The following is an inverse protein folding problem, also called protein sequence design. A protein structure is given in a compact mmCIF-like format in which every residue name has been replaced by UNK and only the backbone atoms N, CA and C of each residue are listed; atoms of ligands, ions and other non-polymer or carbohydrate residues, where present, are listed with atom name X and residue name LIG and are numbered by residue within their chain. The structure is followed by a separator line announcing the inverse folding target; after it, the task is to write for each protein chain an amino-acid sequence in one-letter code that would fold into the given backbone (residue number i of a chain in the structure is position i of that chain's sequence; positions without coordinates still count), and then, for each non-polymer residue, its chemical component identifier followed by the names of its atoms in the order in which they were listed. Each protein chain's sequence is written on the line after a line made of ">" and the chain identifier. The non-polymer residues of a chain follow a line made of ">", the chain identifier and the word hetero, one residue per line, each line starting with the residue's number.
data_IF_773380211630
#
_entry.id   IF_773380211630
#
_cell.length_a   1.000
_cell.length_b   1.000
_cell.length_c   1.000
_cell.angle_alpha   90.00
_cell.angle_beta   90.00
_cell.angle_gamma   90.00
#
_symmetry.space_group_name_H-M   'P 1'
#
loop_
_entity.id
_entity.type
_entity.pdbx_description
1 polymer ?
#
# COMPACT_ATOMS: atom_id res chain seq x y z
N UNK A 1 -5.48 29.59 -30.86
CA UNK A 1 -4.99 27.88 -30.93
C UNK A 1 -5.42 27.24 -31.89
N UNK A 2 -7.17 26.21 -31.94
CA UNK A 2 -7.86 25.98 -32.65
C UNK A 2 -7.76 26.08 -34.31
N UNK A 3 -8.32 27.26 -34.21
CA UNK A 3 -7.79 28.06 -35.69
C UNK A 3 -6.94 27.79 -36.35
N UNK A 4 -5.47 27.83 -35.42
CA UNK A 4 -4.54 27.64 -36.19
C UNK A 4 -3.59 26.67 -36.27
N UNK A 5 -4.10 25.45 -35.72
CA UNK A 5 -3.45 23.86 -35.54
C UNK A 5 -2.60 24.01 -34.79
N UNK A 6 -2.97 24.78 -33.05
CA UNK A 6 -2.09 25.25 -32.12
C UNK A 6 -2.56 24.48 -30.83
N UNK A 7 -3.74 23.87 -31.26
CA UNK A 7 -4.43 22.94 -29.94
C UNK A 7 -3.41 22.37 -28.87
N UNK A 8 -2.54 22.04 -28.87
CA UNK A 8 -1.55 21.62 -27.91
C UNK A 8 -1.54 22.74 -26.96
N UNK A 9 -0.61 24.36 -27.53
CA UNK A 9 -0.54 24.89 -26.48
C UNK A 9 -1.79 25.23 -25.37
N UNK A 10 -2.76 24.84 -25.61
CA UNK A 10 -3.68 24.81 -24.12
C UNK A 10 -3.19 24.10 -23.42
N UNK A 11 -2.91 24.14 -21.74
CA UNK A 11 -2.90 23.68 -21.08
C UNK A 11 -3.70 23.62 -19.78
N UNK A 12 -4.43 22.38 -19.26
CA UNK A 12 -5.62 22.41 -18.01
C UNK A 12 -4.54 22.05 -17.23
N UNK A 13 -4.97 22.01 -15.89
CA UNK A 13 -4.21 21.95 -14.53
C UNK A 13 -5.21 21.72 -13.57
N UNK A 14 -5.26 20.27 -13.06
CA UNK A 14 -6.28 20.24 -12.01
C UNK A 14 -6.00 19.93 -10.17
N UNK A 15 -6.10 21.30 -9.21
CA UNK A 15 -6.08 20.71 -8.24
C UNK A 15 -7.16 19.53 -7.52
N UNK A 16 -7.60 19.79 -6.35
CA UNK A 16 -8.99 18.80 -5.87
C UNK A 16 -10.34 19.06 -6.95
N UNK A 17 -10.30 18.03 -6.86
CA UNK A 17 -11.83 18.14 -7.90
C UNK A 17 -13.49 17.23 -7.37
N UNK A 18 -14.37 17.28 -8.05
CA UNK A 18 -15.59 16.32 -7.98
C UNK A 18 -15.51 15.21 -9.31
N UNK A 19 -16.61 14.09 -8.86
CA UNK A 19 -16.74 14.03 -10.13
C UNK A 19 -17.35 14.49 -11.17
N UNK A 20 -18.14 15.18 -11.21
CA UNK A 20 -18.19 16.04 -12.09
C UNK A 20 -17.36 17.27 -13.02
N UNK A 21 -16.32 17.33 -12.03
CA UNK A 21 -15.17 18.25 -12.78
C UNK A 21 -13.43 17.37 -13.34
N UNK A 22 -14.62 16.08 -12.46
CA UNK A 22 -13.68 14.83 -13.75
C UNK A 22 -13.85 14.59 -14.82
N UNK A 23 -15.44 14.67 -14.97
CA UNK A 23 -15.82 13.81 -16.47
C UNK A 23 -15.95 14.93 -17.35
N UNK A 24 -16.40 16.41 -16.70
CA UNK A 24 -16.52 17.52 -18.04
C UNK A 24 -15.24 18.13 -17.94
N UNK A 25 -14.44 18.64 -17.34
CA UNK A 25 -13.47 19.93 -17.32
C UNK A 25 -12.40 19.27 -17.49
N UNK A 26 -11.77 17.86 -16.99
CA UNK A 26 -10.43 17.33 -17.38
C UNK A 26 -10.96 16.21 -18.18
N UNK A 27 -11.97 15.35 -17.97
CA UNK A 27 -12.62 14.22 -19.23
C UNK A 27 -12.25 14.64 -20.57
N UNK A 28 -13.58 15.60 -20.59
CA UNK A 28 -14.53 15.87 -22.05
C UNK A 28 -13.96 17.48 -22.59
N UNK A 29 -13.26 18.45 -21.86
CA UNK A 29 -13.18 19.59 -22.40
C UNK A 29 -11.52 18.91 -23.06
N UNK A 30 -10.22 19.15 -22.91
CA UNK A 30 -9.10 19.02 -23.16
C UNK A 30 -9.14 18.31 -24.64
N UNK A 31 -9.90 16.96 -24.58
CA UNK A 31 -10.23 16.22 -25.75
C UNK A 31 -11.05 16.92 -26.65
N UNK A 32 -11.89 17.49 -26.51
CA UNK A 32 -12.71 18.10 -27.18
C UNK A 32 -12.02 19.23 -28.00
N UNK A 33 -11.34 20.12 -27.41
CA UNK A 33 -10.65 21.23 -27.67
C UNK A 33 -9.30 21.02 -28.53
N UNK A 34 -9.02 19.62 -28.26
CA UNK A 34 -7.63 19.31 -28.96
C UNK A 34 -5.96 19.13 -28.24
N UNK A 35 -6.15 18.97 -26.94
CA UNK A 35 -5.47 19.23 -26.08
C UNK A 35 -4.90 17.77 -25.48
N UNK A 36 -3.94 17.95 -25.57
CA UNK A 36 -3.05 16.23 -24.57
C UNK A 36 -2.61 16.78 -23.44
N UNK A 37 -2.36 18.35 -23.52
CA UNK A 37 -1.81 18.56 -21.98
C UNK A 37 -3.03 18.76 -20.95
N UNK A 38 -3.14 17.94 -20.45
CA UNK A 38 -3.90 18.02 -19.30
C UNK A 38 -3.42 17.47 -17.87
N UNK A 39 -3.46 17.73 -17.17
CA UNK A 39 -2.33 17.11 -15.93
C UNK A 39 -3.25 17.18 -14.36
N UNK A 40 -3.50 16.21 -13.79
CA UNK A 40 -3.72 16.18 -12.52
C UNK A 40 -2.92 16.33 -11.17
N UNK A 41 -3.11 16.44 -10.25
CA UNK A 41 -2.37 16.61 -9.36
C UNK A 41 -1.44 15.24 -8.70
N UNK A 42 -2.32 14.55 -9.10
CA UNK A 42 -2.22 12.49 -8.71
C UNK A 42 -0.73 12.28 -8.41
N UNK A 43 0.42 12.71 -9.19
CA UNK A 43 1.81 12.43 -9.03
C UNK A 43 2.42 13.34 -7.86
N UNK A 44 1.50 14.21 -7.33
CA UNK A 44 1.98 14.53 -6.19
C UNK A 44 1.62 14.39 -4.76
N UNK A 45 0.19 13.85 -4.99
CA UNK A 45 -0.73 13.17 -3.80
C UNK A 45 -0.24 11.79 -3.40
N UNK A 46 -0.28 10.78 -4.45
CA UNK A 46 0.06 9.26 -3.65
C UNK A 46 -0.03 8.42 -4.75
N UNK A 47 0.61 8.79 -6.18
CA UNK A 47 0.66 7.41 -6.99
C UNK A 47 1.84 6.74 -6.59
N UNK A 48 2.59 6.93 -5.88
CA UNK A 48 3.61 6.16 -5.61
C UNK A 48 3.07 4.52 -4.81
N UNK A 49 2.29 5.10 -3.28
CA UNK A 49 1.03 4.18 -2.85
C UNK A 49 0.56 3.00 -3.38
N UNK A 50 0.19 3.45 -4.83
CA UNK A 50 -0.79 2.10 -5.62
C UNK A 50 0.32 1.38 -6.09
N UNK A 51 1.41 1.78 -6.19
CA UNK A 51 2.65 0.71 -6.88
C UNK A 51 2.64 -0.90 -6.38
N UNK A 52 2.38 -0.66 -5.06
CA UNK A 52 2.82 -2.33 -4.24
C UNK A 52 1.47 -2.57 -4.67
N UNK A 53 -0.18 -2.40 -4.35
CA UNK A 53 -1.24 -3.60 -4.90
C UNK A 53 -1.01 -3.41 -6.68
N UNK A 54 -0.88 -2.38 -7.23
CA UNK A 54 -1.29 -2.40 -8.77
C UNK A 54 -0.23 -4.01 -9.17
N UNK A 55 1.39 -3.43 -8.85
CA UNK A 55 2.00 -4.68 -9.07
C UNK A 55 1.60 -5.84 -8.69
N UNK A 56 1.57 -6.11 -7.13
CA UNK A 56 1.51 -7.74 -6.61
C UNK A 56 -0.18 -8.19 -6.73
N UNK A 57 -0.74 -7.44 -7.22
CA UNK A 57 -2.67 -7.73 -7.34
C UNK A 57 -3.30 -6.92 -7.83
N UNK A 58 -3.02 -6.00 -9.18
CA UNK A 58 -3.49 -5.72 -10.57
C UNK A 58 -4.54 -4.56 -9.83
N UNK A 59 -4.18 -4.14 -8.58
CA UNK A 59 -5.46 -2.93 -8.31
C UNK A 59 -4.55 -1.63 -7.73
N UNK A 60 -4.48 -0.83 -9.04
CA UNK A 60 -3.74 0.29 -9.17
C UNK A 60 -4.97 1.61 -8.22
N UNK A 61 -5.48 1.31 -7.12
CA UNK A 61 -6.45 2.65 -6.40
C UNK A 61 -6.19 1.97 -4.37
N UNK A 62 -6.65 3.48 -3.77
CA UNK A 62 -6.66 2.77 -2.65
C UNK A 62 -7.55 2.26 -2.11
N UNK A 63 -7.45 1.17 -0.56
CA UNK A 63 -7.95 -0.15 -0.38
C UNK A 63 -8.56 1.04 1.30
N UNK A 64 -9.76 0.43 1.53
CA UNK A 64 -10.27 0.72 2.82
C UNK A 64 -9.93 -0.84 3.50
N UNK A 65 -9.85 -0.42 4.95
CA UNK A 65 -9.52 -1.44 6.15
C UNK A 65 -10.26 -2.07 6.67
N UNK A 66 -10.55 -3.11 7.10
CA UNK A 66 -11.54 -3.60 7.65
C UNK A 66 -11.31 -3.93 9.27
N UNK A 67 -11.50 -2.69 9.64
CA UNK A 67 -11.16 -2.13 11.06
C UNK A 67 -11.86 -2.54 12.02
N UNK A 68 -13.20 -3.02 11.59
CA UNK A 68 -14.16 -3.98 12.56
C UNK A 68 -13.80 -5.29 12.95
N UNK A 69 -12.88 -6.06 11.82
CA UNK A 69 -12.69 -7.18 12.59
C UNK A 69 -11.25 -7.53 12.63
N UNK A 70 -10.21 -6.66 12.26
CA UNK A 70 -8.68 -6.58 12.43
C UNK A 70 -8.05 -6.86 14.03
N UNK A 71 -7.72 -7.70 14.17
CA UNK A 71 -6.79 -8.22 15.10
C UNK A 71 -5.63 -7.85 15.64
N UNK A 72 -4.48 -7.01 14.46
CA UNK A 72 -3.33 -6.33 14.37
C UNK A 72 -3.57 -5.59 13.59
N UNK A 73 -3.33 -4.09 13.87
CA UNK A 73 -3.32 -3.01 12.86
C UNK A 73 -1.75 -2.46 12.98
N UNK A 74 -0.90 -2.37 11.74
CA UNK A 74 0.23 -2.20 11.61
C UNK A 74 -0.04 -0.56 10.87
N UNK A 75 -0.13 0.52 11.38
CA UNK A 75 0.41 1.53 10.63
C UNK A 75 1.49 2.47 10.00
N UNK A 76 1.94 2.13 8.96
CA UNK A 76 2.57 2.28 8.46
C UNK A 76 3.17 3.82 7.85
N UNK A 77 3.88 4.33 8.66
CA UNK A 77 4.01 5.83 7.74
C UNK A 77 2.94 6.47 7.67
N UNK A 78 1.77 6.09 8.47
CA UNK A 78 0.30 6.93 8.73
C UNK A 78 0.03 7.11 9.61
N UNK A 79 -1.19 8.63 9.96
CA UNK A 79 -1.98 8.70 10.86
C UNK A 79 -2.82 8.51 10.93
N UNK A 80 -3.42 7.27 10.97
CA UNK A 80 -5.39 7.47 10.35
C UNK A 80 -5.86 8.57 11.50
N UNK A 81 -5.07 8.68 12.44
CA UNK A 81 -6.32 9.36 13.82
C UNK A 81 -6.48 10.99 13.32
N UNK A 82 -5.59 10.98 12.35
CA UNK A 82 -5.21 13.17 12.20
C UNK A 82 -5.63 13.06 10.61
N UNK A 83 -5.00 11.86 9.81
CA UNK A 83 -4.68 12.14 8.57
C UNK A 83 -5.67 10.49 7.57
N UNK A 84 -5.00 10.45 6.36
CA UNK A 84 -5.20 9.45 5.20
C UNK A 84 -6.60 9.86 5.53
N UNK A 85 -7.55 8.69 4.63
CA UNK A 85 -8.64 8.80 3.82
C UNK A 85 -10.26 8.55 4.49
N UNK A 86 -9.91 7.49 5.91
CA UNK A 86 -11.30 7.81 6.63
C UNK A 86 -11.43 7.90 8.06
N UNK A 87 -10.94 9.16 8.09
CA UNK A 87 -10.25 9.56 9.63
C UNK A 87 -11.48 9.23 10.51
N UNK A 88 -12.71 9.59 10.02
CA UNK A 88 -13.83 9.70 11.18
C UNK A 88 -13.96 8.05 11.36
N UNK A 89 -13.73 6.88 10.52
CA UNK A 89 -14.56 5.74 10.77
C UNK A 89 -12.73 5.20 11.76
N UNK A 90 -11.98 5.40 11.08
CA UNK A 90 -10.95 4.93 12.56
C UNK A 90 -11.24 5.87 13.55
N UNK A 91 -11.10 6.94 13.57
CA UNK A 91 -10.98 7.44 15.19
C UNK A 91 -12.37 6.62 15.73
N UNK A 92 -13.39 6.41 15.38
CA UNK A 92 -14.40 5.82 16.02
C UNK A 92 -13.99 4.01 16.03
N UNK A 93 -12.95 3.44 15.62
CA UNK A 93 -12.81 2.20 15.34
C UNK A 93 -11.43 1.71 16.30
N UNK A 94 -10.73 2.57 16.60
CA UNK A 94 -9.22 2.44 17.11
C UNK A 94 -9.21 2.08 18.54
N UNK A 95 -10.01 2.58 19.24
CA UNK A 95 -9.86 2.35 20.42
C UNK A 95 -10.83 0.53 20.30
N UNK A 96 -11.85 0.38 19.61
CA UNK A 96 -12.27 -1.07 19.44
C UNK A 96 -11.07 -1.76 19.66
N UNK A 97 -10.14 -1.63 18.45
CA UNK A 97 -9.14 -2.19 17.82
C UNK A 97 -7.94 -2.55 19.56
N UNK A 98 -7.53 -1.34 19.48
CA UNK A 98 -6.98 -1.62 20.75
C UNK A 98 -7.72 -2.50 22.01
N UNK A 99 -8.59 -2.49 22.65
CA UNK A 99 -9.27 -3.46 23.24
C UNK A 99 -9.49 -5.21 23.09
N UNK A 100 -9.23 -5.52 21.70
CA UNK A 100 -9.62 -6.38 21.42
C UNK A 100 -8.26 -7.35 20.33
N UNK A 101 -7.16 -6.33 20.26
CA UNK A 101 -6.05 -6.86 19.34
C UNK A 101 -4.54 -5.68 19.87
N UNK A 102 -3.81 -5.95 18.80
CA UNK A 102 -3.05 -5.07 18.65
C UNK A 102 -2.61 -4.09 17.89
N UNK A 103 -1.87 -3.14 18.20
CA UNK A 103 -1.80 -1.34 17.60
C UNK A 103 -0.15 -1.72 17.40
N UNK A 104 0.24 -1.34 15.92
CA UNK A 104 1.92 -1.24 16.27
C UNK A 104 1.81 -0.02 15.04
N UNK A 105 2.72 0.91 15.32
CA UNK A 105 2.87 2.25 14.66
C UNK A 105 4.17 2.61 14.31
N UNK A 106 4.53 2.80 12.53
CA UNK A 106 6.34 2.42 12.71
C UNK A 106 6.29 3.97 11.66
N UNK A 107 6.58 4.66 12.48
CA UNK A 107 6.55 6.43 11.78
C UNK A 107 7.85 6.98 12.76
N UNK A 108 8.73 7.55 12.06
CA UNK A 108 10.09 8.25 12.61
C UNK A 108 9.62 9.42 14.03
N UNK A 109 7.95 10.00 13.88
CA UNK A 109 7.61 10.84 14.56
C UNK A 109 6.68 10.05 15.57
N UNK A 110 6.64 10.17 16.65
CA UNK A 110 5.63 10.27 17.56
C UNK A 110 4.22 10.43 17.04
N UNK A 111 3.47 10.15 16.41
CA UNK A 111 2.09 10.49 16.00
C UNK A 111 1.02 10.74 16.89
N UNK A 112 -0.18 10.75 16.38
CA UNK A 112 -1.32 10.53 17.06
C UNK A 112 -1.65 9.24 17.44
N UNK A 113 -1.67 8.89 16.17
CA UNK A 113 -1.69 7.07 16.24
C UNK A 113 -0.61 6.40 16.51
N UNK A 114 0.42 6.86 17.23
CA UNK A 114 1.57 6.14 17.95
C UNK A 114 1.82 6.31 18.81
N UNK A 115 1.13 7.23 19.85
CA UNK A 115 0.68 7.94 21.01
C UNK A 115 -0.22 7.16 21.93
N UNK A 116 -1.13 6.43 20.49
CA UNK A 116 -1.90 5.56 21.45
C UNK A 116 -2.32 4.30 21.19
N UNK A 117 -0.95 3.95 20.22
CA UNK A 117 -0.23 2.22 20.25
C UNK A 117 -0.08 1.73 21.17
N UNK A 118 -0.28 0.29 21.22
CA UNK A 118 0.59 -0.31 21.62
C UNK A 118 2.39 -0.28 22.06
N UNK A 119 2.22 -0.58 20.90
CA UNK A 119 4.36 -0.29 20.31
C UNK A 119 4.23 0.92 19.07
N UNK A 120 5.32 1.90 19.44
CA UNK A 120 5.56 2.56 18.64
C UNK A 120 7.06 2.27 18.06
N UNK A 121 7.44 1.95 16.60
CA UNK A 121 8.70 1.77 16.11
C UNK A 121 9.48 3.31 15.52
N UNK A 122 10.27 3.63 15.84
CA UNK A 122 10.65 5.50 15.33
C UNK A 122 11.83 5.32 14.62
N UNK A 123 11.59 4.94 13.06
CA UNK A 123 12.37 3.74 12.22
C UNK A 123 12.82 5.08 11.51
N UNK A 124 14.32 4.75 10.99
CA UNK A 124 14.90 5.97 10.50
C UNK A 124 14.41 6.41 9.18
N UNK A 125 13.73 7.61 8.57
CA UNK A 125 13.12 7.89 7.09
C UNK A 125 14.39 7.06 6.23
N UNK A 126 13.16 6.53 5.40
CA UNK A 126 13.63 5.87 4.29
C UNK A 126 14.47 4.43 4.41
N UNK A 127 14.19 3.75 5.42
CA UNK A 127 14.54 2.49 5.70
C UNK A 127 13.43 1.60 6.09
N UNK A 128 12.44 2.22 5.52
CA UNK A 128 11.01 0.92 6.05
C UNK A 128 11.08 -0.22 5.71
N UNK A 129 11.49 -0.21 3.88
CA UNK A 129 11.91 -1.53 2.81
C UNK A 129 12.81 -2.78 3.51
N UNK A 130 13.51 -2.09 4.91
CA UNK A 130 14.78 -2.68 5.63
C UNK A 130 13.77 -3.95 6.55
N UNK A 131 12.97 -2.82 6.96
CA UNK A 131 12.04 -3.59 8.16
C UNK A 131 11.35 -4.25 7.91
N UNK A 132 10.59 -4.06 6.66
CA UNK A 132 9.09 -4.76 5.62
C UNK A 132 9.77 -6.02 5.75
N UNK A 133 11.28 -6.23 4.78
CA UNK A 133 11.70 -7.29 4.61
C UNK A 133 12.46 -8.25 5.68
N UNK A 134 13.09 -7.93 6.75
CA UNK A 134 13.15 -8.53 8.07
C UNK A 134 12.00 -8.83 8.97
N UNK A 135 10.86 -8.25 8.87
CA UNK A 135 9.37 -8.53 8.93
C UNK A 135 8.86 -10.47 7.94
N UNK A 136 9.42 -9.94 7.11
CA UNK A 136 8.99 -11.19 6.21
C UNK A 136 10.16 -12.30 6.32
N UNK A 137 11.13 -12.09 5.98
CA UNK A 137 12.54 -13.03 6.44
C UNK A 137 11.94 -13.76 7.98
N UNK A 138 11.64 -12.72 9.32
CA UNK A 138 11.39 -13.77 10.59
C UNK A 138 10.31 -14.56 10.23
N UNK A 139 8.88 -13.98 9.28
CA UNK A 139 7.49 -14.74 9.29
C UNK A 139 7.75 -16.11 8.52
N UNK A 140 9.47 -16.25 7.48
CA UNK A 140 8.94 -17.27 6.56
C UNK A 140 10.45 -18.38 7.32
N UNK A 141 11.36 -17.43 8.16
CA UNK A 141 12.28 -18.71 8.58
C UNK A 141 11.18 -19.28 10.05
N UNK A 142 10.45 -19.00 10.61
CA UNK A 142 9.85 -19.47 11.58
C UNK A 142 8.28 -19.96 11.27
N UNK A 143 8.02 -20.28 9.99
CA UNK A 143 6.71 -20.60 9.18
C UNK A 143 5.58 -20.35 9.86
N UNK A 144 5.61 -18.90 9.86
CA UNK A 144 4.67 -18.03 10.51
C UNK A 144 3.31 -17.70 9.56
N UNK A 145 4.05 -17.76 8.05
CA UNK A 145 2.70 -17.15 7.27
C UNK A 145 1.39 -17.89 7.22
N UNK A 146 0.53 -17.47 6.23
CA UNK A 146 -0.73 -17.97 5.99
C UNK A 146 -0.60 -18.53 4.92
N UNK A 147 -0.64 -19.99 4.93
CA UNK A 147 -0.22 -21.03 4.39
C UNK A 147 -1.15 -21.53 3.50
N UNK A 148 -3.00 -20.87 4.00
CA UNK A 148 -4.03 -21.30 3.40
C UNK A 148 -3.98 -20.61 1.71
N UNK A 149 -3.13 -18.98 2.02
CA UNK A 149 -3.25 -17.74 1.22
C UNK A 149 -1.99 -18.21 0.39
N UNK A 150 -0.67 -18.14 0.95
CA UNK A 150 0.22 -18.44 0.09
C UNK A 150 0.98 -19.66 -0.53
N UNK A 151 0.70 -21.11 0.35
CA UNK A 151 0.84 -22.03 0.25
C UNK A 151 1.83 -22.77 1.01
N UNK A 152 2.78 -23.63 0.49
CA UNK A 152 3.80 -24.35 1.70
C UNK A 152 4.71 -25.35 0.98
N UNK A 153 5.48 -26.14 1.62
CA UNK A 153 6.26 -27.17 1.21
C UNK A 153 5.57 -28.22 0.89
N UNK A 154 6.31 -28.91 -0.33
CA UNK A 154 5.44 -30.51 -0.47
C UNK A 154 5.94 -31.40 0.42
N UNK A 155 6.50 -31.39 1.01
CA UNK A 155 7.15 -32.52 2.55
C UNK A 155 6.55 -31.88 3.63
N UNK A 156 5.70 -30.51 3.30
CA UNK A 156 5.53 -29.95 4.72
C UNK A 156 6.46 -29.40 5.82
N UNK A 157 7.87 -29.38 5.90
CA UNK A 157 8.92 -28.86 5.88
C UNK A 157 9.19 -27.42 5.93
N UNK A 158 9.70 -26.45 6.86
CA UNK A 158 10.02 -25.31 6.63
C UNK A 158 11.51 -25.62 6.03
N UNK A 159 11.74 -24.93 5.21
CA UNK A 159 13.01 -25.11 4.24
C UNK A 159 13.38 -23.46 4.01
N UNK A 160 12.47 -22.74 4.69
CA UNK A 160 13.43 -21.07 4.51
C UNK A 160 14.38 -20.91 5.74
N UNK A 161 15.74 -21.11 5.56
CA UNK A 161 16.98 -20.94 6.16
C UNK A 161 17.50 -19.90 6.02
N UNK A 162 17.92 -19.14 7.04
CA UNK A 162 18.67 -18.09 6.69
C UNK A 162 20.29 -18.16 5.88
N UNK A 163 20.44 -17.77 4.64
CA UNK A 163 21.81 -17.78 3.91
C UNK A 163 21.56 -18.76 3.10
N UNK A 164 20.46 -19.76 3.13
CA UNK A 164 20.50 -21.19 2.41
C UNK A 164 18.89 -20.63 1.07
N UNK A 165 19.84 -20.84 0.22
CA UNK A 165 18.58 -20.81 -1.14
C UNK A 165 17.64 -22.17 -1.10
N UNK A 166 16.79 -22.11 -1.52
CA UNK A 166 15.32 -23.06 -1.41
C UNK A 166 15.23 -23.21 -3.08
N UNK A 167 15.09 -24.52 -3.20
CA UNK A 167 14.58 -25.28 -4.75
C UNK A 167 12.58 -24.71 -4.94
N UNK A 168 13.12 -23.78 -5.66
CA UNK A 168 11.69 -23.34 -6.26
C UNK A 168 10.61 -24.30 -6.16
N UNK A 169 10.74 -25.50 -6.83
CA UNK A 169 9.83 -26.49 -7.07
C UNK A 169 9.38 -27.33 -5.75
N UNK A 170 10.02 -27.16 -5.06
CA UNK A 170 10.05 -27.67 -3.67
C UNK A 170 8.87 -27.14 -2.86
N UNK A 171 8.44 -25.45 -3.05
CA UNK A 171 7.38 -25.05 -2.97
C UNK A 171 6.30 -24.82 -3.55
N UNK A 172 4.96 -25.35 -2.99
CA UNK A 172 3.87 -24.99 -3.55
C UNK A 172 2.80 -24.06 -3.49
N UNK A 173 2.51 -22.68 -4.18
CA UNK A 173 2.38 -21.80 -3.78
C UNK A 173 0.90 -22.07 -4.43
N UNK A 174 -0.18 -20.86 -4.28
CA UNK A 174 -1.24 -20.84 -4.12
C UNK A 174 -1.92 -19.66 -4.57
N UNK A 175 -2.14 -18.53 -4.52
CA UNK A 175 -2.45 -17.26 -4.01
C UNK A 175 -1.44 -16.47 -4.41
N UNK A 176 0.01 -16.72 -4.25
CA UNK A 176 1.12 -15.96 -4.18
C UNK A 176 1.68 -16.45 -5.66
N UNK A 177 3.12 -15.78 -6.16
CA UNK A 177 3.98 -16.03 -7.34
C UNK A 177 5.15 -15.33 -7.29
N UNK A 178 6.07 -16.17 -7.14
CA UNK A 178 7.36 -16.46 -6.98
C UNK A 178 8.53 -15.94 -5.35
N UNK A 179 7.23 -16.25 -4.44
CA UNK A 179 7.98 -16.17 -2.95
C UNK A 179 9.54 -17.03 -3.02
N UNK A 180 9.39 -18.34 -3.29
CA UNK A 180 10.81 -19.40 -3.30
C UNK A 180 11.54 -18.55 -3.91
N UNK A 181 11.29 -18.17 -5.53
CA UNK A 181 12.65 -17.37 -6.12
C UNK A 181 12.92 -15.92 -5.63
N UNK A 182 12.14 -15.14 -5.36
CA UNK A 182 12.16 -13.89 -4.29
C UNK A 182 13.30 -14.05 -3.25
N UNK A 183 12.90 -15.26 -2.33
CA UNK A 183 13.96 -15.76 -1.50
C UNK A 183 15.37 -16.00 -1.50
N UNK A 184 15.59 -16.74 -3.07
CA UNK A 184 16.81 -16.97 -3.14
C UNK A 184 17.26 -15.53 -4.08
N UNK A 185 17.44 -14.78 -4.13
CA UNK A 185 17.58 -13.13 -4.52
C UNK A 185 18.66 -12.88 -3.37
#
# INVERSE_FOLDING_TARGET
>A
LRKNGEAHKLTYIRGRYSPTSTDLLYGSLPRIYGTTNYFSHSAICAEAEKMGPGLTQGYFGYRDYDLANTQCLIAWGTDPLASNRMVPNTIHRFGEILARGSIIVVDPRLSNSAAKAQEWLPIKPGTDGALAGAIAHVLLTEGLWNKEFVGDFKDGRNQFVAGQAVDEAAFAEKETYGLARWWNL
#
